data_IF_214135791605
#
_entry.id   IF_214135791605
#
_cell.length_a   1.000
_cell.length_b   1.000
_cell.length_c   1.000
_cell.angle_alpha   90.00
_cell.angle_beta   90.00
_cell.angle_gamma   90.00
#
_symmetry.space_group_name_H-M   'P 1'
#
loop_
_entity.id
_entity.type
_entity.pdbx_description
1 polymer ?
#
# COMPACT_ATOMS: atom_id res chain seq x y z
N UNK A 1 19.53 -9.82 4.10
CA UNK A 1 18.68 -9.45 5.35
C UNK A 1 17.45 -9.83 5.72
N UNK A 2 16.41 -10.11 5.21
CA UNK A 2 15.00 -10.67 5.47
C UNK A 2 15.25 -12.74 5.31
N UNK A 3 16.27 -12.56 4.58
CA UNK A 3 16.38 -14.04 4.15
C UNK A 3 16.90 -14.67 5.54
N UNK A 4 17.98 -13.58 5.99
CA UNK A 4 18.63 -14.58 7.09
C UNK A 4 17.44 -15.06 8.02
N UNK A 5 16.84 -14.02 8.50
CA UNK A 5 16.05 -14.35 9.73
C UNK A 5 14.44 -15.21 9.94
N UNK A 6 14.30 -15.84 8.49
CA UNK A 6 13.31 -16.57 8.18
C UNK A 6 13.82 -17.69 7.99
N UNK A 7 15.20 -18.12 7.64
CA UNK A 7 16.49 -19.42 7.38
C UNK A 7 16.88 -19.73 9.28
N UNK A 8 16.77 -18.75 10.14
CA UNK A 8 16.80 -18.71 11.54
C UNK A 8 15.50 -19.16 12.55
N UNK A 9 14.14 -18.94 12.14
CA UNK A 9 13.11 -19.35 12.54
C UNK A 9 12.84 -20.98 12.04
N UNK A 10 13.26 -20.88 10.74
CA UNK A 10 13.06 -22.51 10.16
C UNK A 10 13.88 -23.51 10.70
N UNK A 11 15.07 -23.42 11.09
CA UNK A 11 16.01 -23.90 11.80
C UNK A 11 15.72 -24.21 13.11
N UNK A 12 15.13 -23.09 13.99
CA UNK A 12 14.65 -23.02 14.91
C UNK A 12 13.31 -24.25 15.38
N UNK A 13 12.46 -23.84 14.41
CA UNK A 13 11.20 -24.71 14.24
C UNK A 13 11.62 -26.12 14.23
N UNK A 14 12.63 -26.60 12.90
CA UNK A 14 12.75 -27.60 12.62
C UNK A 14 13.64 -28.33 14.30
N UNK A 15 14.43 -27.88 14.87
CA UNK A 15 15.20 -28.50 16.25
C UNK A 15 13.81 -28.46 17.27
N UNK A 16 13.41 -27.68 17.35
CA UNK A 16 11.78 -27.83 18.79
C UNK A 16 10.93 -29.33 17.73
N UNK A 17 11.02 -29.31 16.36
CA UNK A 17 9.87 -30.20 15.83
C UNK A 17 10.71 -31.75 16.48
N UNK A 18 12.07 -31.55 16.36
CA UNK A 18 13.49 -32.85 16.41
C UNK A 18 13.35 -33.57 18.28
N UNK A 19 12.82 -32.60 18.92
CA UNK A 19 12.76 -32.81 20.62
C UNK A 19 11.25 -32.84 21.00
N UNK A 20 10.00 -32.80 20.18
CA UNK A 20 9.13 -32.64 20.88
C UNK A 20 8.07 -33.93 20.28
N UNK A 21 8.60 -34.98 19.16
CA UNK A 21 8.13 -35.48 18.38
C UNK A 21 6.64 -35.10 17.40
N UNK A 22 6.74 -33.57 17.53
CA UNK A 22 5.70 -33.05 16.90
C UNK A 22 6.40 -33.12 15.00
N UNK A 23 5.04 -32.77 14.38
CA UNK A 23 5.42 -32.78 13.00
C UNK A 23 5.93 -31.49 12.76
N UNK A 24 7.02 -31.47 11.62
CA UNK A 24 7.92 -30.40 11.06
C UNK A 24 6.89 -29.23 10.71
N UNK A 25 6.91 -27.98 11.41
CA UNK A 25 5.74 -26.96 10.87
C UNK A 25 6.34 -26.64 9.09
N UNK A 26 5.81 -27.00 8.15
CA UNK A 26 5.86 -26.83 6.37
C UNK A 26 5.79 -25.21 6.26
N UNK A 27 6.37 -24.50 6.49
CA UNK A 27 6.56 -23.02 5.89
C UNK A 27 5.17 -22.88 4.48
N UNK A 28 4.60 -22.06 4.07
CA UNK A 28 3.80 -22.62 2.82
C UNK A 28 4.79 -21.56 1.57
N UNK A 29 4.92 -22.22 0.67
CA UNK A 29 5.41 -21.84 -0.40
C UNK A 29 5.41 -20.00 -0.52
N UNK A 30 6.30 -19.60 -1.04
CA UNK A 30 6.35 -18.18 -1.94
C UNK A 30 4.70 -17.82 -2.17
N UNK A 31 5.05 -18.69 -3.24
CA UNK A 31 3.46 -18.35 -4.62
C UNK A 31 2.49 -18.76 -3.81
N UNK A 32 2.44 -20.17 -2.71
CA UNK A 32 1.35 -20.30 -2.03
C UNK A 32 0.49 -18.82 -1.45
N UNK A 33 1.51 -18.59 -0.60
CA UNK A 33 1.63 -16.56 -0.24
C UNK A 33 0.71 -16.16 -1.25
N UNK A 34 1.44 -15.71 -2.35
CA UNK A 34 1.04 -15.10 -3.46
C UNK A 34 -0.28 -15.22 -3.90
N UNK A 35 -0.35 -16.49 -4.09
CA UNK A 35 -1.83 -16.79 -4.60
C UNK A 35 -3.08 -16.62 -3.92
N UNK A 36 -2.92 -17.20 -2.61
CA UNK A 36 -3.31 -16.59 -1.67
C UNK A 36 -4.14 -15.63 -1.61
N UNK A 37 -3.06 -14.51 -1.14
CA UNK A 37 -3.68 -12.95 -1.32
C UNK A 37 -3.92 -12.62 -2.30
N UNK A 38 -3.81 -13.06 -3.59
CA UNK A 38 -4.89 -12.24 -4.76
C UNK A 38 -5.91 -13.11 -4.07
N UNK A 39 -6.27 -14.32 -4.06
CA UNK A 39 -7.16 -14.73 -4.00
C UNK A 39 -8.57 -14.42 -2.92
N UNK A 40 -7.62 -13.86 -1.85
CA UNK A 40 -8.07 -12.77 -0.95
C UNK A 40 -8.93 -11.40 -1.47
N UNK A 41 -8.06 -11.16 -2.46
CA UNK A 41 -8.48 -9.52 -3.11
C UNK A 41 -10.05 -9.57 -4.59
N UNK A 42 -10.12 -11.18 -4.88
CA UNK A 42 -10.72 -11.05 -5.71
C UNK A 42 -12.43 -10.76 -4.74
N UNK A 43 -12.66 -11.49 -4.02
CA UNK A 43 -13.92 -11.29 -3.58
C UNK A 43 -14.54 -10.07 -3.14
N UNK A 44 -13.65 -8.98 -2.58
CA UNK A 44 -13.82 -7.58 -2.92
C UNK A 44 -13.71 -7.57 -4.36
N UNK A 45 -13.36 -7.67 -5.30
CA UNK A 45 -13.18 -7.15 -6.37
C UNK A 45 -14.09 -6.92 -7.06
N UNK A 46 -14.87 -8.74 -6.96
CA UNK A 46 -16.61 -8.51 -7.58
C UNK A 46 -17.10 -7.68 -6.89
N UNK A 47 -16.81 -7.44 -5.80
CA UNK A 47 -18.45 -6.29 -5.50
C UNK A 47 -17.98 -4.85 -5.63
N UNK A 48 -17.11 -4.96 -6.50
CA UNK A 48 -16.68 -3.47 -6.49
C UNK A 48 -15.65 -2.26 -5.24
N UNK A 49 -15.04 -3.52 -4.35
CA UNK A 49 -14.25 -2.60 -3.21
C UNK A 49 -12.95 -2.33 -3.55
N UNK A 50 -12.59 -3.33 -4.40
CA UNK A 50 -10.77 -3.29 -5.17
C UNK A 50 -11.03 -2.54 -6.59
N UNK A 51 -10.38 -1.30 -6.43
CA UNK A 51 -10.11 -0.77 -7.84
C UNK A 51 -9.18 -2.23 -9.12
N UNK A 52 -9.53 -2.29 -9.81
CA UNK A 52 -8.65 -2.90 -10.72
C UNK A 52 -7.59 -2.85 -10.82
N UNK A 53 -7.11 -1.92 -11.02
CA UNK A 53 -5.77 -1.20 -11.33
C UNK A 53 -5.21 -1.82 -9.97
N UNK A 54 -5.18 -1.92 -8.71
CA UNK A 54 -4.63 -2.62 -7.49
C UNK A 54 -4.47 -3.47 -8.49
N UNK A 55 -5.72 -4.93 -8.39
CA UNK A 55 -5.36 -6.34 -8.85
C UNK A 55 -4.72 -6.08 -9.67
N UNK A 56 -4.38 -5.45 -10.84
CA UNK A 56 -3.23 -6.27 -11.78
C UNK A 56 -2.17 -5.83 -11.39
N UNK A 57 -1.90 -4.99 -10.45
CA UNK A 57 -0.93 -3.92 -10.11
C UNK A 57 -0.25 -5.42 -8.88
N UNK A 58 -0.63 -5.49 -8.06
CA UNK A 58 -0.78 -7.20 -7.12
C UNK A 58 -0.37 -8.51 -7.89
N UNK A 59 -0.73 -8.65 -8.90
CA UNK A 59 -0.58 -9.48 -9.71
C UNK A 59 0.69 -9.41 -10.30
N UNK A 60 1.58 -8.77 -10.70
CA UNK A 60 2.69 -8.28 -11.49
C UNK A 60 3.82 -8.17 -10.30
N UNK A 61 3.38 -7.67 -9.36
CA UNK A 61 3.87 -7.17 -8.21
C UNK A 61 5.09 -8.61 -7.64
N UNK A 62 6.18 -9.10 -7.93
CA UNK A 62 6.62 -10.09 -7.27
C UNK A 62 7.00 -10.47 -6.23
N UNK A 63 6.56 -9.20 -5.12
CA UNK A 63 6.82 -9.57 -3.43
C UNK A 63 5.11 -9.40 -2.98
N UNK A 64 5.73 -10.45 -2.26
CA UNK A 64 4.63 -10.91 -1.10
C UNK A 64 4.01 -9.85 -0.19
N UNK A 65 4.90 -8.77 -0.37
CA UNK A 65 4.80 -7.62 0.54
C UNK A 65 3.92 -6.19 -0.30
N UNK A 66 2.65 -6.03 -0.03
CA UNK A 66 1.89 -4.81 -0.39
C UNK A 66 3.15 -3.94 0.22
N UNK A 67 3.31 -3.06 -0.88
CA UNK A 67 4.33 -1.65 0.03
C UNK A 67 3.49 -1.06 0.46
N UNK A 68 3.68 -0.95 2.15
CA UNK A 68 2.75 0.29 2.91
C UNK A 68 3.67 1.01 3.02
N UNK A 69 2.71 2.26 2.74
CA UNK A 69 3.71 3.72 2.97
C UNK A 69 4.33 4.11 4.35
N UNK A 70 5.14 4.87 4.26
CA UNK A 70 6.07 5.24 5.44
C UNK A 70 6.27 4.96 6.74
N UNK A 71 6.09 4.17 7.50
CA UNK A 71 6.52 5.17 8.72
C UNK A 71 6.45 3.48 9.80
N UNK A 72 6.65 2.26 9.87
CA UNK A 72 6.37 1.21 10.81
C UNK A 72 6.95 0.32 10.87
N UNK A 73 8.01 -0.25 9.86
CA UNK A 73 9.32 -1.65 10.18
C UNK A 73 9.82 -1.85 9.30
N UNK A 74 9.59 -0.90 8.03
CA UNK A 74 11.03 -0.92 7.09
C UNK A 74 12.08 -0.14 7.11
N UNK A 75 13.17 0.02 6.76
CA UNK A 75 14.14 0.56 6.16
C UNK A 75 13.27 1.86 5.08
N UNK A 76 14.03 2.91 5.13
CA UNK A 76 13.86 3.98 4.28
C UNK A 76 13.53 3.74 2.82
N UNK A 77 14.87 3.59 2.07
CA UNK A 77 15.47 2.95 0.88
C UNK A 77 14.27 1.84 0.23
N UNK A 78 14.65 0.76 1.43
CA UNK A 78 13.54 -0.37 0.97
C UNK A 78 12.14 -0.34 0.67
N UNK A 79 11.74 0.59 1.71
CA UNK A 79 10.04 1.23 1.22
C UNK A 79 9.66 2.11 0.10
N UNK A 80 10.99 2.87 -0.09
CA UNK A 80 10.91 3.91 -1.45
C UNK A 80 11.28 3.07 -2.64
N UNK A 81 11.99 2.32 -2.76
CA UNK A 81 12.05 1.14 -3.75
C UNK A 81 11.14 0.20 -4.19
N UNK A 82 10.29 -0.09 -3.08
CA UNK A 82 8.98 -0.81 -3.51
C UNK A 82 7.98 -0.08 -3.87
N UNK A 83 8.11 1.12 -3.23
CA UNK A 83 6.84 2.28 -3.95
C UNK A 83 7.04 2.79 -5.25
N UNK A 84 8.41 2.57 -5.40
CA UNK A 84 8.66 3.19 -6.88
C UNK A 84 8.42 2.06 -7.97
N UNK A 85 8.78 0.56 -7.98
CA UNK A 85 8.40 -0.38 -8.42
C UNK A 85 7.25 -0.64 -8.84
N UNK A 86 6.35 -0.32 -7.17
CA UNK A 86 4.74 -0.70 -7.25
C UNK A 86 4.19 0.51 -8.17
N UNK A 87 4.54 2.03 -8.58
CA UNK A 87 4.06 3.28 -8.82
C UNK A 87 4.49 2.50 -10.43
N UNK A 88 5.79 2.00 -10.68
CA UNK A 88 6.19 2.27 -12.47
C UNK A 88 5.04 1.03 -12.91
N UNK A 89 4.75 -0.07 -11.83
CA UNK A 89 3.98 -1.10 -13.10
C UNK A 89 2.21 -0.59 -13.25
N UNK A 90 2.21 0.70 -11.94
CA UNK A 90 0.71 1.29 -12.32
C UNK A 90 0.71 2.36 -13.45
N UNK A 91 2.11 2.77 -13.99
CA UNK A 91 2.04 3.71 -15.19
C UNK A 91 2.00 2.80 -16.47
N UNK A 92 2.78 1.27 -16.35
CA UNK A 92 2.73 0.62 -17.78
C UNK A 92 0.92 0.31 -17.30
N UNK A 93 -0.03 0.49 -16.34
CA UNK A 93 -1.15 0.28 -16.74
C UNK A 93 -1.90 1.47 -17.72
N UNK A 94 -1.17 2.51 -17.34
CA UNK A 94 -2.29 3.60 -17.50
C UNK A 94 -2.08 3.73 -18.91
N UNK A 95 -0.40 3.42 -19.82
CA UNK A 95 -0.27 3.69 -20.72
C UNK A 95 -1.15 2.26 -21.22
N UNK A 96 -1.48 1.36 -21.07
CA UNK A 96 -1.94 0.09 -21.88
C UNK A 96 -3.67 1.16 -22.66
N UNK A 97 -3.78 1.75 -21.27
CA UNK A 97 -5.40 2.24 -21.56
C UNK A 97 -6.87 1.69 -21.49
N UNK A 98 -6.81 0.59 -20.62
CA UNK A 98 -7.65 -0.49 -20.72
C UNK A 98 -9.02 -0.52 -20.01
N UNK A 99 -8.36 1.13 -19.10
CA UNK A 99 -9.87 1.19 -18.30
C UNK A 99 -10.43 2.91 -18.77
N UNK A 100 -11.93 2.88 -18.44
CA UNK A 100 -12.32 3.73 -18.25
C UNK A 100 -12.07 4.88 -17.80
N UNK A 101 -11.30 4.67 -16.08
CA UNK A 101 -11.39 5.85 -15.16
C UNK A 101 -10.17 6.71 -15.78
N UNK A 102 -10.25 8.22 -15.95
CA UNK A 102 -8.76 8.80 -15.79
C UNK A 102 -8.22 8.70 -15.31
N UNK A 103 -6.95 8.69 -15.94
CA UNK A 103 -5.09 8.64 -15.21
C UNK A 103 -5.26 9.25 -13.79
N UNK A 104 -5.62 10.42 -13.66
CA UNK A 104 -5.97 11.27 -12.32
C UNK A 104 -6.03 10.24 -11.43
N UNK A 105 -7.72 9.45 -11.85
CA UNK A 105 -8.44 9.20 -10.81
C UNK A 105 -7.51 7.31 -10.58
N UNK A 106 -6.77 6.83 -11.55
CA UNK A 106 -6.36 5.75 -11.23
C UNK A 106 -5.10 5.57 -10.50
N UNK A 107 -4.27 7.15 -10.88
CA UNK A 107 -3.06 7.48 -9.75
C UNK A 107 -3.63 7.56 -8.11
N UNK A 108 -4.56 7.82 -7.79
CA UNK A 108 -5.26 8.28 -7.14
C UNK A 108 -5.14 6.92 -6.41
N UNK A 109 -6.27 6.20 -6.82
CA UNK A 109 -6.43 5.01 -6.35
C UNK A 109 -5.83 4.20 -5.86
N UNK A 110 -4.81 3.92 -6.96
CA UNK A 110 -3.89 3.20 -7.15
C UNK A 110 -2.15 3.02 -6.82
N UNK A 111 -1.65 4.57 -6.70
CA UNK A 111 -0.31 5.08 -6.12
C UNK A 111 -0.30 5.06 -5.10
N UNK A 112 1.14 4.88 -4.56
CA UNK A 112 1.33 4.90 -2.89
C UNK A 112 2.22 6.26 -2.76
N UNK A 113 1.93 6.98 -2.02
CA UNK A 113 2.57 7.86 -1.82
C UNK A 113 3.84 8.18 -0.66
N UNK A 114 4.80 9.15 -0.48
CA UNK A 114 5.42 8.96 0.36
C UNK A 114 5.60 8.97 1.57
N UNK A 115 3.95 9.42 1.83
CA UNK A 115 3.47 9.58 3.03
C UNK A 115 2.03 9.07 2.68
N UNK A 116 1.58 8.05 3.81
CA UNK A 116 0.57 6.95 3.63
C UNK A 116 -0.69 7.60 3.26
N UNK A 117 -0.95 8.27 2.75
CA UNK A 117 -2.03 8.75 2.17
C UNK A 117 -2.25 7.77 0.73
N UNK A 118 -3.08 6.67 1.14
CA UNK A 118 -4.07 6.15 -0.23
C UNK A 118 -4.67 6.87 0.34
N UNK A 119 -4.73 8.45 -0.19
CA UNK A 119 -5.82 8.86 -0.51
C UNK A 119 -6.85 9.64 0.62
N UNK A 120 -5.68 10.26 1.36
CA UNK A 120 -6.31 10.80 2.83
C UNK A 120 -7.05 12.13 2.37
N UNK A 121 -8.64 12.00 3.37
CA UNK A 121 -9.42 13.13 3.33
C UNK A 121 -9.24 14.15 2.19
N UNK A 122 -10.19 14.30 0.82
CA UNK A 122 -10.47 15.26 0.12
C UNK A 122 -10.35 16.56 0.74
N UNK A 123 -9.23 17.32 0.53
CA UNK A 123 -10.09 18.86 0.42
C UNK A 123 -10.65 19.09 -1.25
N UNK A 124 -11.60 19.05 -0.82
CA UNK A 124 -12.64 19.08 -2.42
C UNK A 124 -12.47 20.00 -3.71
N UNK A 125 -11.08 20.95 -3.18
CA UNK A 125 -10.85 22.14 -4.16
C UNK A 125 -9.42 21.69 -4.77
N UNK A 126 -9.19 20.58 -4.31
CA UNK A 126 -7.69 19.74 -4.94
C UNK A 126 -7.50 20.09 -6.24
N UNK A 127 -8.83 20.35 -7.19
CA UNK A 127 -8.74 20.38 -8.39
C UNK A 127 -8.54 21.35 -9.51
N UNK A 128 -8.41 22.76 -8.19
CA UNK A 128 -8.25 23.76 -8.49
C UNK A 128 -7.14 24.25 -8.39
N UNK A 129 -5.96 23.77 -7.63
CA UNK A 129 -4.74 24.42 -7.08
C UNK A 129 -3.24 22.97 -7.80
N UNK A 130 -3.78 22.41 -9.28
CA UNK A 130 -2.70 21.59 -9.54
C UNK A 130 -2.11 22.29 -10.50
N UNK A 131 -1.40 23.61 -9.78
CA UNK A 131 -0.46 24.17 -10.59
C UNK A 131 0.82 23.73 -9.49
N UNK A 132 1.60 22.85 -11.02
CA UNK A 132 2.74 22.17 -10.35
C UNK A 132 3.64 22.86 -8.88
N UNK A 133 3.66 23.63 -8.60
CA UNK A 133 4.38 24.34 -7.54
C UNK A 133 3.39 24.58 -6.41
N UNK A 134 1.93 23.73 -6.28
CA UNK A 134 1.39 23.90 -4.92
C UNK A 134 1.64 23.30 -3.91
N UNK A 135 2.48 23.38 -3.10
CA UNK A 135 2.95 22.62 -1.47
C UNK A 135 1.78 22.04 -1.14
N UNK A 136 1.52 20.85 -1.09
CA UNK A 136 0.56 20.99 0.18
C UNK A 136 0.94 20.80 1.82
N UNK A 137 0.00 20.87 2.61
CA UNK A 137 0.38 20.88 3.96
C UNK A 137 0.32 19.57 4.45
N UNK A 138 1.10 18.93 5.40
CA UNK A 138 0.77 17.75 5.76
C UNK A 138 0.29 17.76 6.96
N UNK A 139 -1.20 17.26 8.42
CA UNK A 139 -1.34 17.28 9.44
C UNK A 139 -0.31 17.22 10.29
N UNK A 140 0.00 17.76 11.02
CA UNK A 140 0.98 17.13 12.02
C UNK A 140 0.91 16.65 12.89
N UNK A 141 -0.01 16.36 13.58
CA UNK A 141 -0.52 15.52 14.32
C UNK A 141 -0.59 13.85 13.80
N UNK A 142 -1.25 13.21 12.56
CA UNK A 142 -1.64 12.19 12.42
C UNK A 142 -0.42 12.00 11.33
N UNK A 143 0.20 12.84 10.14
CA UNK A 143 0.90 12.72 8.92
C UNK A 143 0.47 11.61 8.40
N UNK A 144 -1.16 11.60 7.99
CA UNK A 144 -1.74 10.73 7.15
C UNK A 144 -2.70 11.94 6.40
N UNK A 145 -3.20 12.67 6.68
CA UNK A 145 -3.84 13.71 5.72
C UNK A 145 -3.27 14.94 5.37
N UNK A 146 -3.40 15.60 3.95
CA UNK A 146 -2.95 16.41 3.56
C UNK A 146 -4.05 17.31 2.78
N UNK A 147 -3.36 18.31 2.81
CA UNK A 147 -4.33 19.96 2.47
C UNK A 147 -3.39 20.63 1.61
N UNK A 148 -4.61 21.36 0.56
CA UNK A 148 -3.84 22.56 -0.23
C UNK A 148 -3.38 23.83 0.97
N UNK A 149 -4.35 23.25 2.12
CA UNK A 149 -4.17 25.48 2.76
C UNK A 149 -4.46 24.90 4.03
N UNK A 150 -3.69 25.63 5.14
CA UNK A 150 -4.21 25.68 6.37
C UNK A 150 -5.90 25.92 6.21
N UNK A 151 -6.47 26.19 5.42
CA UNK A 151 -8.05 27.08 5.78
C UNK A 151 -8.72 25.43 5.39
N UNK A 152 -7.98 24.68 4.40
CA UNK A 152 -8.78 23.18 4.11
C UNK A 152 -8.26 22.12 5.63
N UNK A 153 -7.36 22.42 6.16
CA UNK A 153 -6.65 21.80 6.66
C UNK A 153 -7.98 21.97 8.19
N UNK A 154 -8.36 22.97 8.72
CA UNK A 154 -9.10 23.24 9.86
C UNK A 154 -10.47 23.18 9.42
N UNK A 155 -11.52 23.27 8.22
CA UNK A 155 -12.19 22.49 7.54
C UNK A 155 -12.62 21.24 7.84
N UNK A 156 -11.55 20.44 7.62
CA UNK A 156 -11.68 19.04 8.03
C UNK A 156 -11.62 18.57 8.88
N UNK A 157 -11.05 19.49 9.96
CA UNK A 157 -10.17 19.15 11.26
C UNK A 157 -11.62 18.32 12.23
N UNK A 158 -13.26 19.28 12.25
CA UNK A 158 -13.92 17.94 13.16
C UNK A 158 -14.32 16.77 12.61
N UNK A 159 -14.12 16.46 10.79
CA UNK A 159 -14.30 14.86 10.73
C UNK A 159 -13.20 14.03 11.16
N UNK A 160 -12.02 14.54 11.08
CA UNK A 160 -10.71 14.02 11.19
C UNK A 160 -10.54 13.66 12.97
N UNK A 161 -11.35 14.19 13.67
CA UNK A 161 -10.79 14.19 14.82
C UNK A 161 -11.90 12.80 15.43
N UNK A 162 -13.31 12.79 14.62
CA UNK A 162 -13.99 11.68 15.07
C UNK A 162 -13.72 10.52 14.30
N UNK A 163 -12.86 10.62 13.34
CA UNK A 163 -12.43 8.60 12.70
C UNK A 163 -10.87 9.69 12.52
N UNK A 164 -10.02 9.56 13.61
CA UNK A 164 -8.55 8.98 13.03
C UNK A 164 -8.25 7.75 12.82
N UNK A 165 -7.66 8.17 11.78
CA UNK A 165 -6.80 6.95 10.81
C UNK A 165 -6.19 6.06 11.77
N UNK A 166 -6.99 4.45 11.46
CA UNK A 166 -6.45 3.00 12.35
C UNK A 166 -4.80 2.82 12.30
#
# INVERSE_FOLDING_TARGET
MMSDRVQLLQQGAEHVAAMTSLPKPTLPSPEYLKDRSLQMLMSPSSRGRVEPTFIYVAQKFDSFVIPQAHGRKMDNFIALGMQNNWNAIIEEYIVQGKDTPSRSEIERAAKIGPASSLGGVKCNNVERSADANSRFHQCSQCHLSVYCSQECQCLAWPTQKTDPPV
#
